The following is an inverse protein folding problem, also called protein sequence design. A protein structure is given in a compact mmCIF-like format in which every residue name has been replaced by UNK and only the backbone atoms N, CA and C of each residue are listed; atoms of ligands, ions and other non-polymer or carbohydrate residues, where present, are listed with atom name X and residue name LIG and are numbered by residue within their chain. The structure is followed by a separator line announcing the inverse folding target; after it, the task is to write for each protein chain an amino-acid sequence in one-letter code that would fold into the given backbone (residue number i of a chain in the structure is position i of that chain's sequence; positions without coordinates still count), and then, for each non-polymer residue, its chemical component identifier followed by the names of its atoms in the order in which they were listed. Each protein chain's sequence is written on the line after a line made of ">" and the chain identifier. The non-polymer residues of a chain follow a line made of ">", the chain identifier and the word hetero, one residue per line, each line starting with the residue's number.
data_IF_568094036296
#
_entry.id   IF_568094036296
#
_cell.length_a   1.000
_cell.length_b   1.000
_cell.length_c   1.000
_cell.angle_alpha   90.00
_cell.angle_beta   90.00
_cell.angle_gamma   90.00
#
_symmetry.space_group_name_H-M   'P 1'
#
loop_
_entity.id
_entity.type
_entity.pdbx_description
1 polymer ?
#
# COMPACT_ATOMS: atom_id res chain seq x y z
N UNK A 1 16.23 -11.57 14.98
CA UNK A 1 15.50 -12.99 15.04
C UNK A 1 13.83 -12.62 14.89
N UNK A 2 14.15 -12.60 13.01
CA UNK A 2 12.03 -12.90 13.02
C UNK A 2 11.80 -13.44 13.30
N UNK A 3 10.54 -13.27 13.95
CA UNK A 3 9.35 -14.23 14.60
C UNK A 3 8.32 -14.68 13.94
N UNK A 4 8.70 -16.00 13.75
CA UNK A 4 7.49 -16.74 12.81
C UNK A 4 6.06 -16.27 13.13
N UNK A 5 5.52 -16.22 12.52
CA UNK A 5 3.86 -15.97 12.90
C UNK A 5 2.97 -17.35 12.74
N UNK A 6 2.18 -17.91 13.88
CA UNK A 6 2.04 -18.95 13.72
C UNK A 6 0.20 -18.92 13.13
N UNK A 7 0.30 -19.76 12.50
CA UNK A 7 -0.93 -19.87 11.67
C UNK A 7 -1.52 -21.27 11.89
N UNK A 8 -2.71 -21.19 12.47
CA UNK A 8 -3.76 -22.26 13.11
C UNK A 8 -4.50 -22.71 11.44
N UNK A 9 -4.13 -23.39 10.90
CA UNK A 9 -4.31 -24.27 9.98
C UNK A 9 -5.33 -25.06 9.67
N UNK A 10 -6.08 -25.35 9.01
CA UNK A 10 -7.14 -26.07 8.87
C UNK A 10 -6.39 -27.52 8.08
N UNK A 11 -6.85 -28.89 9.21
CA UNK A 11 -5.63 -29.80 8.30
C UNK A 11 -6.11 -30.08 6.30
N UNK A 12 -7.02 -29.58 6.02
CA UNK A 12 -7.26 -30.14 4.81
C UNK A 12 -7.26 -29.31 3.78
N UNK A 13 -6.62 -28.11 4.42
CA UNK A 13 -5.82 -27.20 3.38
C UNK A 13 -4.51 -27.57 3.45
N UNK A 14 -3.74 -28.15 3.80
CA UNK A 14 -2.21 -28.92 4.34
C UNK A 14 -1.94 -28.55 2.90
N UNK A 15 -2.26 -29.09 1.61
CA UNK A 15 -1.95 -29.14 0.33
C UNK A 15 -1.78 -27.89 -0.60
N UNK A 16 -2.80 -26.86 0.06
CA UNK A 16 -2.82 -25.17 -0.75
C UNK A 16 -2.01 -24.55 0.43
N UNK A 17 -1.25 -24.79 1.85
CA UNK A 17 -0.77 -23.52 2.39
C UNK A 17 0.72 -22.83 1.41
N UNK A 18 0.72 -21.59 1.48
CA UNK A 18 2.34 -21.40 0.50
C UNK A 18 3.13 -21.79 1.43
N UNK A 19 3.98 -22.11 0.79
CA UNK A 19 5.66 -21.82 1.74
C UNK A 19 6.23 -20.54 1.86
N UNK A 20 6.28 -20.00 2.67
CA UNK A 20 6.81 -18.75 3.06
C UNK A 20 7.24 -18.94 4.35
N UNK A 21 8.42 -18.34 3.89
CA UNK A 21 9.38 -18.12 5.40
C UNK A 21 8.94 -16.98 6.27
N UNK A 22 8.72 -17.46 7.46
CA UNK A 22 8.13 -16.32 8.09
C UNK A 22 7.02 -16.76 8.84
N UNK A 23 6.18 -17.73 8.03
CA UNK A 23 5.42 -18.43 8.86
C UNK A 23 5.29 -19.90 8.72
N UNK A 24 4.46 -20.14 10.34
CA UNK A 24 4.66 -21.51 11.08
C UNK A 24 3.25 -21.89 10.79
N UNK A 25 3.07 -23.49 10.10
CA UNK A 25 1.68 -24.05 10.24
C UNK A 25 1.55 -24.75 11.43
N UNK A 26 0.28 -24.82 11.88
CA UNK A 26 0.00 -25.58 13.32
C UNK A 26 -1.52 -26.15 12.92
N UNK A 27 -1.15 -27.14 13.09
CA UNK A 27 -2.94 -28.13 12.96
C UNK A 27 -3.60 -28.68 14.03
N UNK A 28 -2.65 -28.68 14.99
CA UNK A 28 -3.61 -29.04 16.32
C UNK A 28 -3.65 -27.88 17.07
N UNK A 29 -4.48 -27.43 18.14
CA UNK A 29 -5.08 -26.25 18.57
C UNK A 29 -4.03 -25.99 20.23
N UNK A 30 -3.54 -27.59 20.27
CA UNK A 30 -2.74 -27.53 21.55
C UNK A 30 -1.14 -27.24 20.95
N UNK A 31 -1.07 -27.31 20.28
CA UNK A 31 0.75 -26.50 20.02
C UNK A 31 0.39 -24.89 19.39
N UNK A 32 -0.57 -23.87 19.91
CA UNK A 32 -0.75 -22.77 20.21
C UNK A 32 0.17 -22.06 20.80
N UNK A 33 0.91 -21.18 20.49
CA UNK A 33 1.21 -20.16 21.77
C UNK A 33 0.33 -19.80 22.50
N UNK A 34 0.92 -19.38 23.93
CA UNK A 34 -0.37 -19.13 24.78
C UNK A 34 -0.05 -17.65 25.16
N UNK A 35 1.11 -17.09 24.83
CA UNK A 35 1.07 -15.53 24.90
C UNK A 35 1.14 -14.70 23.78
N UNK A 36 1.39 -15.54 22.56
CA UNK A 36 1.47 -14.62 21.29
C UNK A 36 0.39 -14.98 20.65
N UNK A 37 0.09 -13.47 19.84
CA UNK A 37 -1.14 -13.92 18.68
C UNK A 37 -0.89 -14.45 17.44
N UNK A 38 -1.59 -15.10 16.80
CA UNK A 38 -1.89 -16.22 16.02
C UNK A 38 -2.67 -16.20 14.63
N UNK A 39 -3.09 -16.39 13.54
CA UNK A 39 -3.89 -16.54 12.63
C UNK A 39 -4.34 -17.62 12.26
N UNK A 40 -5.68 -17.58 11.88
CA UNK A 40 -6.60 -18.87 12.08
C UNK A 40 -6.99 -19.15 10.14
N UNK A 41 -6.76 -20.12 9.81
CA UNK A 41 -6.80 -19.80 8.31
C UNK A 41 -8.13 -21.49 8.51
N UNK A 42 -9.27 -21.72 7.87
CA UNK A 42 -9.98 -22.46 7.82
C UNK A 42 -10.99 -22.21 6.61
N UNK A 43 -11.80 -23.64 6.38
CA UNK A 43 -12.49 -23.58 5.48
C UNK A 43 -14.33 -23.34 6.08
N UNK A 44 -14.93 -22.38 5.03
CA UNK A 44 -16.40 -22.52 5.54
C UNK A 44 -17.45 -23.30 5.98
N UNK A 45 -17.09 -24.37 5.23
CA UNK A 45 -17.87 -25.69 6.03
C UNK A 45 -17.20 -26.75 7.50
N UNK A 46 -16.36 -25.75 7.66
CA UNK A 46 -15.91 -26.35 9.10
C UNK A 46 -15.52 -25.28 10.29
N UNK A 47 -15.97 -24.22 10.19
CA UNK A 47 -15.40 -22.85 10.86
C UNK A 47 -16.24 -22.92 12.25
N UNK A 48 -17.41 -23.76 12.28
CA UNK A 48 -17.94 -24.13 14.00
C UNK A 48 -17.06 -24.97 14.78
N UNK A 49 -16.58 -26.04 13.37
CA UNK A 49 -15.67 -27.06 14.22
C UNK A 49 -14.25 -26.23 14.69
N UNK A 50 -13.85 -25.69 14.12
CA UNK A 50 -12.02 -25.06 14.62
C UNK A 50 -12.83 -24.18 15.64
N UNK A 51 -13.71 -23.18 15.22
CA UNK A 51 -13.64 -22.11 16.74
C UNK A 51 -14.17 -22.96 17.76
N UNK A 52 -15.08 -24.54 17.85
CA UNK A 52 -15.10 -24.96 19.29
C UNK A 52 -14.17 -25.81 19.62
N UNK A 53 -12.49 -25.51 18.78
CA UNK A 53 -11.65 -26.42 19.38
C UNK A 53 -10.55 -25.08 19.98
N UNK A 54 -11.12 -23.72 19.40
CA UNK A 54 -10.46 -22.79 20.56
C UNK A 54 -10.75 -22.68 21.83
N UNK A 55 -10.02 -22.88 22.83
CA UNK A 55 -10.36 -22.58 24.50
C UNK A 55 -10.84 -21.00 24.00
N UNK A 56 -11.19 -20.33 25.61
CA UNK A 56 -11.10 -19.11 25.42
C UNK A 56 -9.58 -17.97 25.55
N UNK A 57 -8.70 -18.57 26.28
CA UNK A 57 -7.67 -17.78 26.17
C UNK A 57 -7.23 -17.79 25.11
N UNK A 58 -6.94 -18.59 24.28
CA UNK A 58 -6.48 -19.02 23.06
C UNK A 58 -7.35 -18.21 21.92
N UNK A 59 -8.65 -18.33 22.19
CA UNK A 59 -9.44 -16.91 21.11
C UNK A 59 -9.22 -15.77 21.52
N UNK A 60 -8.51 -15.06 22.72
CA UNK A 60 -8.38 -14.13 22.81
C UNK A 60 -7.27 -13.13 22.20
N UNK A 61 -6.19 -14.17 22.00
CA UNK A 61 -4.60 -14.14 21.01
C UNK A 61 -5.24 -14.47 19.58
N UNK A 62 -6.23 -14.65 19.14
CA UNK A 62 -6.72 -14.50 17.46
C UNK A 62 -6.35 -13.04 17.06
N UNK A 63 -5.22 -12.98 15.97
CA UNK A 63 -5.17 -11.24 15.16
C UNK A 63 -6.01 -11.54 13.95
N UNK A 64 -6.26 -12.17 13.10
CA UNK A 64 -7.20 -12.18 12.24
C UNK A 64 -7.93 -14.20 11.80
N UNK A 65 -8.79 -13.79 11.07
CA UNK A 65 -9.44 -15.08 10.47
C UNK A 65 -9.76 -14.92 9.35
N UNK A 66 -9.05 -16.10 8.65
CA UNK A 66 -8.82 -16.22 7.24
C UNK A 66 -9.66 -17.09 6.55
N UNK A 67 -10.87 -17.21 5.80
CA UNK A 67 -11.56 -18.18 6.06
C UNK A 67 -11.91 -18.43 4.25
N UNK A 68 -11.44 -19.79 3.58
CA UNK A 68 -11.62 -19.90 2.52
C UNK A 68 -13.51 -20.67 2.04
N UNK A 69 -14.09 -19.73 1.46
CA UNK A 69 -15.16 -20.40 0.86
C UNK A 69 -15.45 -21.35 -0.02
N UNK A 70 -15.87 -22.55 0.49
CA UNK A 70 -15.77 -23.87 -0.28
C UNK A 70 -17.20 -24.51 -0.74
N UNK A 71 -17.64 -23.86 0.02
CA UNK A 71 -19.30 -23.90 -0.58
C UNK A 71 -20.36 -23.02 -0.68
N UNK A 72 -21.24 -22.87 -1.80
CA UNK A 72 -22.06 -21.71 -1.49
C UNK A 72 -23.06 -21.41 -1.24
N UNK A 73 -24.25 -22.18 -0.40
CA UNK A 73 -24.96 -21.95 0.31
C UNK A 73 -24.65 -21.34 1.80
N UNK A 74 -23.50 -21.64 2.20
CA UNK A 74 -23.26 -20.79 3.73
C UNK A 74 -22.92 -19.38 3.55
N UNK A 75 -22.39 -19.20 2.55
CA UNK A 75 -21.64 -17.79 2.28
C UNK A 75 -22.74 -16.68 2.65
N UNK A 76 -24.16 -16.35 2.22
CA UNK A 76 -24.88 -15.70 2.98
C UNK A 76 -25.29 -15.53 4.48
N UNK A 77 -24.95 -16.93 4.97
CA UNK A 77 -25.31 -16.77 6.84
C UNK A 77 -23.90 -16.84 7.03
N UNK A 78 -22.39 -17.03 6.81
CA UNK A 78 -21.60 -16.43 7.47
C UNK A 78 -21.12 -15.19 7.03
N UNK A 79 -21.48 -14.68 5.91
CA UNK A 79 -20.92 -13.42 6.10
C UNK A 79 -21.97 -12.47 6.65
N UNK A 80 -22.79 -12.45 7.22
CA UNK A 80 -23.42 -11.61 7.94
C UNK A 80 -23.47 -12.10 9.63
N UNK A 81 -22.89 -13.32 9.68
CA UNK A 81 -22.04 -13.43 11.48
C UNK A 81 -20.98 -13.30 11.39
N UNK A 82 -20.22 -12.74 10.81
CA UNK A 82 -18.57 -12.25 10.50
C UNK A 82 -18.72 -10.73 10.22
N UNK A 83 -19.82 -10.15 9.88
CA UNK A 83 -19.47 -8.35 10.03
C UNK A 83 -19.45 -8.29 11.40
N UNK A 84 -19.57 -8.80 12.56
CA UNK A 84 -19.50 -8.79 13.85
C UNK A 84 -18.19 -9.16 14.82
N UNK A 85 -17.46 -10.11 13.82
CA UNK A 85 -16.78 -11.24 14.85
C UNK A 85 -15.38 -10.04 15.13
N UNK A 86 -14.69 -10.39 16.15
CA UNK A 86 -13.60 -9.76 17.17
C UNK A 86 -12.70 -10.82 17.21
N UNK A 87 -11.56 -11.18 16.86
CA UNK A 87 -11.17 -10.19 15.81
C UNK A 87 -11.74 -10.14 14.32
N UNK A 88 -11.35 -9.38 13.29
CA UNK A 88 -12.01 -9.54 12.74
C UNK A 88 -11.52 -10.40 11.37
N UNK A 89 -12.35 -10.95 10.66
CA UNK A 89 -12.22 -11.93 9.51
C UNK A 89 -12.22 -11.45 7.93
N UNK A 90 -11.97 -12.35 7.25
CA UNK A 90 -11.34 -11.84 5.74
C UNK A 90 -12.36 -13.65 5.37
N UNK A 91 -13.50 -13.23 4.53
CA UNK A 91 -14.09 -14.51 3.79
C UNK A 91 -14.19 -14.28 2.24
N UNK A 92 -13.35 -15.36 1.75
CA UNK A 92 -12.93 -15.33 0.15
C UNK A 92 -13.02 -16.55 -0.66
N UNK A 93 -13.45 -16.77 -1.51
CA UNK A 93 -13.52 -17.87 -2.89
C UNK A 93 -12.56 -18.08 -3.14
N UNK A 94 -11.57 -17.21 -3.17
CA UNK A 94 -10.11 -17.71 -4.16
C UNK A 94 -9.05 -17.79 -2.58
N UNK A 95 -8.51 -18.73 -3.07
CA UNK A 95 -6.94 -19.39 -1.88
C UNK A 95 -5.71 -18.28 -2.30
N UNK A 96 -5.74 -17.67 -3.50
CA UNK A 96 -4.63 -16.82 -3.63
C UNK A 96 -4.85 -15.57 -2.83
N UNK A 97 -5.77 -14.90 -2.63
CA UNK A 97 -6.10 -13.53 -1.68
C UNK A 97 -6.19 -13.82 -0.35
N UNK A 98 -5.99 -15.27 -0.11
CA UNK A 98 -6.34 -15.99 1.76
C UNK A 98 -4.54 -15.66 1.35
N UNK A 99 -3.70 -16.07 0.44
CA UNK A 99 -1.92 -16.77 0.73
C UNK A 99 -1.64 -14.86 0.54
N UNK A 100 -2.30 -13.81 0.11
CA UNK A 100 -1.98 -12.76 -0.24
C UNK A 100 -1.63 -11.81 0.89
N UNK A 101 -2.86 -12.41 2.03
CA UNK A 101 -2.90 -12.03 3.03
C UNK A 101 -1.96 -12.82 3.83
N UNK A 102 -1.31 -13.92 4.04
CA UNK A 102 -0.59 -15.04 5.13
C UNK A 102 0.62 -14.25 4.59
N UNK A 103 1.37 -14.04 3.07
CA UNK A 103 2.45 -13.26 2.72
C UNK A 103 2.55 -11.94 3.27
N UNK A 104 1.99 -11.30 3.08
CA UNK A 104 1.70 -9.23 3.99
C UNK A 104 2.18 -9.73 5.43
N UNK A 105 1.83 -10.64 6.24
CA UNK A 105 2.13 -10.78 7.34
C UNK A 105 3.67 -11.74 7.55
N UNK A 106 3.74 -12.39 6.88
CA UNK A 106 5.06 -13.11 6.81
C UNK A 106 6.32 -12.14 6.71
N UNK A 107 5.89 -10.91 5.97
CA UNK A 107 7.07 -9.58 5.62
C UNK A 107 6.58 -9.02 6.48
N UNK A 108 6.19 -8.90 7.71
CA UNK A 108 5.60 -7.72 8.31
C UNK A 108 5.66 -6.49 8.02
N UNK A 109 4.38 -6.44 6.65
CA UNK A 109 4.22 -5.53 5.53
C UNK A 109 2.24 -5.78 5.58
N UNK A 110 1.60 -6.21 6.79
CA UNK A 110 0.10 -6.46 6.52
C UNK A 110 -1.26 -5.07 6.57
N UNK A 111 -0.14 -3.60 7.20
CA UNK A 111 -0.20 -2.68 7.18
C UNK A 111 -0.22 -1.72 5.97
N UNK A 112 0.66 -2.31 4.90
CA UNK A 112 1.17 -1.85 3.86
C UNK A 112 0.21 -2.51 2.12
N UNK A 113 -0.41 -3.51 2.24
CA UNK A 113 -0.56 -3.78 1.57
C UNK A 113 -2.01 -4.72 1.30
N UNK A 114 -2.72 -4.36 0.02
CA UNK A 114 -4.29 -4.29 -0.04
C UNK A 114 -4.38 -6.24 0.00
N UNK A 115 -5.37 -6.26 0.97
CA UNK A 115 -5.86 -7.75 0.83
C UNK A 115 -7.15 -8.33 -0.38
N UNK A 116 -8.23 -6.67 -0.33
CA UNK A 116 -9.31 -6.52 -1.06
C UNK A 116 -10.09 -5.47 -1.67
N UNK A 117 -10.19 -5.24 -2.80
CA UNK A 117 -10.77 -4.16 -3.41
C UNK A 117 -12.18 -3.92 -4.07
N UNK A 118 -12.94 -3.59 -3.90
CA UNK A 118 -14.37 -3.78 -4.36
C UNK A 118 -14.93 -2.17 -4.82
N UNK A 119 -15.97 -1.85 -5.30
CA UNK A 119 -16.81 -0.89 -5.98
C UNK A 119 -18.43 -1.18 -5.44
N UNK A 120 -18.48 -0.04 -4.81
CA UNK A 120 -20.05 -0.16 -4.33
C UNK A 120 -20.49 1.07 -3.98
N UNK A 121 -21.86 0.95 -4.50
CA UNK A 121 -22.66 2.84 -4.45
C UNK A 121 -21.53 4.16 -4.30
N UNK A 122 -20.66 4.03 -5.66
CA UNK A 122 -19.63 5.08 -6.33
C UNK A 122 -18.70 4.98 -5.22
N UNK A 123 -18.70 4.10 -4.25
CA UNK A 123 -16.89 4.08 -3.47
C UNK A 123 -16.45 3.11 -3.66
N UNK A 124 -15.24 3.57 -3.67
CA UNK A 124 -14.19 2.39 -3.93
C UNK A 124 -13.67 1.99 -2.39
N UNK A 125 -13.81 0.56 -2.19
CA UNK A 125 -13.44 -0.12 -0.78
C UNK A 125 -12.59 -1.02 -0.61
N UNK A 126 -11.45 -0.69 0.03
CA UNK A 126 -10.31 -0.89 -0.02
C UNK A 126 -10.13 -1.64 1.49
N UNK A 127 -9.98 -3.29 1.13
CA UNK A 127 -9.33 -3.60 2.61
C UNK A 127 -7.65 -3.76 2.84
N UNK A 128 -6.88 -3.68 3.77
CA UNK A 128 -5.60 -4.22 4.04
C UNK A 128 -5.31 -5.25 4.28
N UNK A 129 -4.39 -6.21 4.77
CA UNK A 129 -3.58 -7.17 5.06
C UNK A 129 -4.02 -7.10 6.49
N UNK A 130 -4.27 -6.52 7.57
CA UNK A 130 -5.18 -6.47 8.67
C UNK A 130 -6.52 -6.49 8.89
N UNK A 131 -7.09 -6.48 7.90
CA UNK A 131 -8.58 -5.98 7.31
C UNK A 131 -9.52 -5.03 7.98
N UNK A 132 -8.29 -3.93 8.16
CA UNK A 132 -8.79 -2.67 8.33
C UNK A 132 -9.68 -2.15 7.09
N UNK A 133 -10.58 -1.53 7.14
CA UNK A 133 -11.43 -1.04 5.95
C UNK A 133 -11.15 0.51 5.79
N UNK A 134 -11.24 0.77 4.40
CA UNK A 134 -10.70 2.01 3.74
C UNK A 134 -11.87 2.41 3.04
N UNK A 135 -12.79 3.89 2.82
CA UNK A 135 -13.66 3.77 1.62
C UNK A 135 -13.50 5.35 1.25
N UNK A 136 -12.98 5.11 -0.20
CA UNK A 136 -12.95 5.95 -0.52
C UNK A 136 -13.89 6.52 -1.67
N UNK A 137 -14.59 7.60 -1.66
CA UNK A 137 -15.44 8.35 -3.06
C UNK A 137 -14.61 8.51 -4.23
N UNK A 138 -15.23 7.44 -5.48
CA UNK A 138 -14.51 7.80 -6.76
C UNK A 138 -14.30 8.67 -7.18
N UNK A 139 -15.38 10.10 -6.98
CA UNK A 139 -15.40 10.94 -7.19
C UNK A 139 -13.92 11.90 -6.98
N UNK A 140 -13.22 11.74 -5.85
CA UNK A 140 -11.77 12.43 -5.27
C UNK A 140 -11.25 11.78 -5.53
N UNK A 141 -11.03 10.48 -6.10
CA UNK A 141 -9.68 10.28 -7.26
C UNK A 141 -10.10 10.74 -8.10
N UNK A 142 -9.08 11.42 -8.63
CA UNK A 142 -8.79 12.43 -10.00
C UNK A 142 -8.95 11.34 -10.81
N UNK A 143 -8.00 10.53 -11.85
CA UNK A 143 -7.82 9.60 -12.23
C UNK A 143 -9.08 8.89 -12.93
N UNK A 144 -10.03 8.30 -11.59
CA UNK A 144 -11.58 7.54 -11.45
C UNK A 144 -12.27 8.04 -12.14
N UNK A 145 -12.60 9.54 -11.40
CA UNK A 145 -13.99 10.36 -11.73
C UNK A 145 -14.49 10.42 -12.78
N UNK A 146 -13.77 10.37 -13.91
CA UNK A 146 -14.62 10.56 -15.53
C UNK A 146 -14.76 9.48 -15.93
N UNK A 147 -14.23 7.91 -15.36
CA UNK A 147 -13.98 6.81 -16.41
C UNK A 147 -15.61 6.53 -16.62
N UNK A 148 -15.63 5.53 -17.48
CA UNK A 148 -16.80 4.87 -18.07
C UNK A 148 -17.13 3.91 -17.29
N UNK A 149 -18.51 3.51 -17.01
CA UNK A 149 -18.86 2.31 -15.67
C UNK A 149 -17.98 1.15 -15.84
N UNK A 150 -17.87 0.61 -17.41
CA UNK A 150 -17.39 -0.53 -17.98
C UNK A 150 -15.84 -0.46 -17.61
N UNK A 151 -15.18 0.32 -17.81
CA UNK A 151 -13.59 0.66 -16.76
C UNK A 151 -13.69 0.95 -15.90
N UNK A 152 -14.25 1.34 -14.97
CA UNK A 152 -14.29 1.33 -13.01
C UNK A 152 -14.21 0.31 -13.08
N UNK A 153 -14.93 -0.46 -13.47
CA UNK A 153 -15.05 -1.61 -12.67
C UNK A 153 -14.15 -2.63 -13.32
N UNK A 154 -13.20 -2.55 -14.19
CA UNK A 154 -12.33 -3.16 -15.33
C UNK A 154 -11.02 -3.40 -13.95
N UNK A 155 -10.90 -3.43 -12.90
CA UNK A 155 -9.50 -3.54 -12.05
C UNK A 155 -9.06 -4.87 -11.31
N UNK A 156 -7.88 -4.94 -11.32
CA UNK A 156 -7.48 -5.84 -10.45
C UNK A 156 -7.02 -5.56 -9.07
N UNK A 157 -6.66 -6.01 -8.21
CA UNK A 157 -5.50 -6.03 -7.13
C UNK A 157 -4.20 -7.10 -7.37
N UNK A 158 -2.82 -6.26 -7.15
CA UNK A 158 -1.58 -6.77 -7.94
C UNK A 158 -1.54 -8.38 -6.65
N UNK A 159 -1.21 -9.26 -7.44
CA UNK A 159 -0.82 -10.94 -6.93
C UNK A 159 0.10 -10.51 -5.39
N UNK A 160 0.99 -9.73 -5.43
CA UNK A 160 1.94 -9.20 -4.25
C UNK A 160 0.53 -8.32 -3.00
N UNK A 161 -0.57 -7.71 -3.45
CA UNK A 161 -1.08 -6.51 -2.78
C UNK A 161 -0.71 -5.70 -2.90
N UNK A 162 0.34 -4.74 -3.86
CA UNK A 162 1.03 -3.57 -3.57
C UNK A 162 0.51 -2.39 -4.21
N UNK A 163 -0.65 -2.76 -5.19
CA UNK A 163 -1.28 -1.88 -5.49
C UNK A 163 -2.98 -2.48 -6.13
N UNK A 164 -3.72 -1.74 -6.43
CA UNK A 164 -4.70 -2.09 -7.46
C UNK A 164 -4.51 -1.33 -8.80
N UNK A 165 -5.05 -2.06 -9.78
CA UNK A 165 -4.35 -1.65 -10.83
C UNK A 165 -5.91 -1.37 -12.08
N UNK A 166 -6.13 -0.41 -12.49
CA UNK A 166 -6.79 -0.33 -13.71
C UNK A 166 -5.81 -0.15 -15.56
N UNK A 167 -6.19 -1.04 -16.02
CA UNK A 167 -5.61 -2.28 -16.68
C UNK A 167 -5.62 -0.37 -18.08
N UNK A 168 -6.56 -0.01 -18.64
CA UNK A 168 -7.15 0.85 -19.61
C UNK A 168 -6.43 2.12 -19.32
N UNK A 169 -6.75 2.55 -18.20
CA UNK A 169 -6.17 3.80 -17.86
C UNK A 169 -5.15 4.06 -17.20
N UNK A 170 -4.10 2.81 -17.09
CA UNK A 170 -2.89 2.56 -16.58
C UNK A 170 -3.31 3.32 -15.02
N UNK A 171 -4.08 3.13 -14.26
CA UNK A 171 -3.68 3.48 -13.30
C UNK A 171 -3.78 2.92 -12.16
N UNK A 172 -2.59 3.04 -11.08
CA UNK A 172 -2.26 1.86 -10.06
C UNK A 172 -2.70 2.89 -8.71
N UNK A 173 -3.19 2.56 -7.68
CA UNK A 173 -3.06 2.63 -6.79
C UNK A 173 -3.03 2.19 -5.13
N UNK A 174 -1.97 2.97 -4.83
CA UNK A 174 -1.67 1.83 -3.47
C UNK A 174 -2.13 2.16 -2.74
N UNK A 175 -1.97 1.28 -1.56
CA UNK A 175 -2.38 1.43 -0.10
C UNK A 175 -2.63 2.90 0.78
N UNK A 176 -1.21 3.11 0.32
CA UNK A 176 -0.67 4.90 0.99
C UNK A 176 -1.46 6.37 -0.06
N UNK A 177 -1.59 6.16 -1.40
CA UNK A 177 -2.71 6.66 -1.96
C UNK A 177 -4.05 6.48 -1.64
N UNK A 178 -4.19 5.33 -1.08
CA UNK A 178 -5.94 5.48 -0.67
C UNK A 178 -5.78 6.07 0.68
N UNK A 179 -5.04 5.96 1.61
CA UNK A 179 -5.26 6.52 3.08
C UNK A 179 -4.96 8.01 2.61
N UNK A 180 -4.18 8.58 1.57
CA UNK A 180 -4.41 10.22 1.40
C UNK A 180 -5.30 10.93 1.10
N UNK A 181 -6.29 9.86 0.57
CA UNK A 181 -7.52 10.62 0.47
C UNK A 181 -8.75 10.45 1.84
N UNK A 182 -8.28 9.76 2.57
CA UNK A 182 -9.62 9.35 3.57
C UNK A 182 -8.77 9.64 5.19
N UNK A 183 -7.51 9.83 4.77
CA UNK A 183 -6.60 10.30 6.31
C UNK A 183 -6.38 11.61 6.13
N UNK A 184 -7.01 12.30 7.12
CA UNK A 184 -6.00 14.01 7.01
C UNK A 184 -4.69 14.39 7.43
N UNK A 185 -4.27 13.26 8.81
CA UNK A 185 -2.97 13.24 9.14
C UNK A 185 -1.98 12.78 8.59
N UNK A 186 -2.27 11.80 7.78
CA UNK A 186 -1.85 11.32 6.71
C UNK A 186 -1.30 12.10 5.47
N UNK A 187 -2.60 12.76 5.02
CA UNK A 187 -2.46 13.51 4.08
C UNK A 187 -1.46 14.63 4.51
N UNK A 188 -1.48 15.35 5.81
CA UNK A 188 -0.58 16.14 5.59
C UNK A 188 0.92 15.93 6.03
N UNK A 189 1.15 14.59 6.66
CA UNK A 189 2.78 14.50 6.80
C UNK A 189 2.97 14.15 5.13
N UNK A 190 2.33 13.74 4.02
CA UNK A 190 2.99 13.76 2.78
C UNK A 190 2.71 14.53 1.88
N UNK A 191 1.85 15.90 1.94
CA UNK A 191 1.97 17.34 1.45
C UNK A 191 3.18 17.74 2.44
N UNK A 192 3.75 17.55 3.36
CA UNK A 192 4.73 18.12 4.68
C UNK A 192 6.26 17.84 3.99
N UNK A 193 6.10 16.04 4.08
CA UNK A 193 7.32 15.54 3.22
C UNK A 193 7.78 16.33 1.49
N UNK A 194 6.56 16.41 0.92
CA UNK A 194 6.79 16.85 -0.28
C UNK A 194 7.57 18.13 -0.59
N UNK A 195 6.74 18.92 0.49
CA UNK A 195 7.10 20.33 0.61
C UNK A 195 8.67 20.74 1.15
N UNK A 196 8.83 19.97 2.13
CA UNK A 196 10.31 19.94 2.46
C UNK A 196 11.16 19.24 1.34
N UNK A 197 10.80 17.83 0.88
CA UNK A 197 11.63 17.76 -0.49
C UNK A 197 11.77 18.86 -1.59
N UNK A 198 10.53 19.38 -2.11
CA UNK A 198 10.98 20.35 -2.90
C UNK A 198 11.36 21.71 -2.61
N UNK A 199 11.78 21.54 -1.88
CA UNK A 199 12.34 22.79 -0.69
C UNK A 199 14.06 22.80 -0.85
N UNK A 200 14.52 21.25 -0.55
CA UNK A 200 15.61 21.31 -0.48
C UNK A 200 16.12 20.94 -1.80
N UNK A 201 15.64 20.64 -2.49
CA UNK A 201 15.92 20.12 -4.07
C UNK A 201 15.57 21.56 -5.02
N UNK A 202 14.66 22.66 -4.39
CA UNK A 202 15.08 23.99 -5.22
C UNK A 202 16.27 24.48 -4.98
N UNK A 203 16.37 24.69 -3.40
CA UNK A 203 17.77 24.74 -2.76
C UNK A 203 19.11 24.29 -3.65
N UNK A 204 18.93 23.18 -3.95
CA UNK A 204 20.20 22.59 -4.72
C UNK A 204 19.90 22.66 -6.08
N UNK A 205 19.28 23.44 -7.21
CA UNK A 205 19.01 24.03 -7.94
C UNK A 205 19.69 25.63 -7.83
N UNK A 206 18.97 26.03 -7.01
CA UNK A 206 19.67 27.54 -6.72
C UNK A 206 21.26 27.44 -6.46
N UNK A 207 22.12 26.59 -5.53
CA UNK A 207 23.03 26.75 -5.25
C UNK A 207 23.82 26.26 -6.68
N UNK A 208 23.66 25.23 -6.98
CA UNK A 208 24.33 24.73 -8.74
C UNK A 208 24.36 25.76 -9.34
N UNK A 209 23.48 26.77 -9.61
CA UNK A 209 23.38 28.26 -10.56
C UNK A 209 24.22 28.97 -10.19
N UNK A 210 24.45 29.23 -8.73
CA UNK A 210 24.97 30.58 -7.82
C UNK A 210 26.52 30.03 -8.36
N UNK A 211 26.79 28.70 -8.06
CA UNK A 211 28.13 28.36 -8.17
C UNK A 211 29.03 28.65 -9.63
N UNK A 212 28.15 28.79 -10.57
CA UNK A 212 28.39 28.70 -12.14
C UNK A 212 27.79 30.05 -12.37
N UNK A 213 27.99 30.87 -11.21
CA UNK A 213 27.20 32.63 -11.51
C UNK A 213 25.67 32.57 -12.76
N UNK A 214 25.50 31.98 -13.02
CA UNK A 214 24.32 32.33 -13.69
C UNK A 214 23.25 32.93 -12.89
N UNK A 215 22.55 33.92 -13.44
CA UNK A 215 21.07 34.73 -13.40
C UNK A 215 19.93 33.74 -13.39
N UNK A 216 18.63 33.81 -13.15
CA UNK A 216 17.83 33.11 -13.18
C UNK A 216 17.63 33.49 -14.73
N UNK A 217 17.46 34.64 -15.30
CA UNK A 217 16.86 35.10 -16.49
C UNK A 217 17.73 34.50 -17.36
N UNK A 218 19.21 33.86 -17.49
CA UNK A 218 19.60 33.62 -18.45
C UNK A 218 19.72 31.73 -18.32
N UNK A 219 18.58 31.11 -18.10
CA UNK A 219 18.58 29.81 -18.49
C UNK A 219 17.33 29.97 -19.77
N UNK A 220 17.71 29.77 -20.59
CA UNK A 220 16.75 29.56 -21.61
C UNK A 220 15.97 28.53 -21.76
N UNK A 221 14.23 29.35 -22.35
CA UNK A 221 13.33 28.69 -22.65
C UNK A 221 12.56 28.35 -21.52
N UNK A 222 13.12 28.96 -20.07
CA UNK A 222 12.34 28.77 -18.70
C UNK A 222 12.13 30.70 -18.42
N UNK A 223 10.64 30.87 -17.95
CA UNK A 223 10.77 32.08 -17.34
C UNK A 223 11.60 32.32 -16.03
N UNK A 224 12.35 33.40 -15.62
CA UNK A 224 13.07 34.03 -14.33
C UNK A 224 12.05 33.67 -13.07
N UNK A 225 10.40 34.06 -13.29
CA UNK A 225 9.53 33.73 -12.57
C UNK A 225 9.40 32.08 -11.84
N UNK A 226 9.51 31.09 -13.51
CA UNK A 226 9.41 29.92 -13.05
C UNK A 226 10.37 29.77 -12.40
N UNK A 227 11.71 30.25 -12.81
CA UNK A 227 13.21 29.84 -12.29
C UNK A 227 13.15 30.05 -10.54
N UNK A 228 12.39 31.11 -10.58
CA UNK A 228 12.24 31.57 -8.77
C UNK A 228 11.31 31.07 -8.34
N UNK A 229 10.40 30.63 -8.39
CA UNK A 229 9.13 29.50 -8.02
C UNK A 229 9.94 28.02 -7.76
N UNK A 230 10.80 27.63 -8.56
CA UNK A 230 11.47 26.19 -8.30
C UNK A 230 12.72 26.24 -7.40
N UNK A 231 13.12 27.42 -7.24
CA UNK A 231 14.08 27.44 -6.56
C UNK A 231 14.14 27.75 -4.53
N UNK A 232 12.58 28.29 -4.58
CA UNK A 232 12.21 28.33 -3.71
C UNK A 232 10.77 27.03 -3.07
N UNK A 233 11.25 26.00 -3.80
CA UNK A 233 9.84 24.83 -3.89
C UNK A 233 8.85 25.06 -3.57
N UNK A 234 8.00 26.39 -4.53
CA UNK A 234 7.13 26.19 -5.09
C UNK A 234 6.81 25.82 -6.19
N UNK A 235 7.55 24.94 -6.96
CA UNK A 235 6.88 24.11 -7.97
C UNK A 235 8.39 23.34 -8.36
N UNK A 236 7.50 22.01 -8.41
CA UNK A 236 8.63 20.55 -8.94
C UNK A 236 8.68 20.75 -10.61
N UNK A 237 9.78 21.26 -10.76
CA UNK A 237 10.25 21.18 -12.16
C UNK A 237 10.15 20.13 -13.17
N UNK A 238 9.41 20.37 -14.18
CA UNK A 238 8.94 18.73 -15.14
C UNK A 238 10.43 18.43 -15.87
N UNK A 239 10.96 17.36 -16.46
CA UNK A 239 11.94 16.96 -17.31
C UNK A 239 12.26 17.43 -18.25
N UNK A 240 11.13 18.00 -18.90
CA UNK A 240 12.03 19.18 -19.87
C UNK A 240 12.39 20.58 -19.28
N UNK A 241 12.00 20.95 -17.81
CA UNK A 241 12.41 21.88 -17.43
C UNK A 241 14.04 21.73 -16.73
N UNK A 242 14.42 20.92 -16.59
CA UNK A 242 15.19 19.92 -15.99
C UNK A 242 16.40 19.87 -17.06
N UNK A 243 16.46 19.58 -18.33
CA UNK A 243 16.72 19.32 -19.40
C UNK A 243 17.33 20.77 -19.75
N UNK A 244 16.56 21.97 -19.43
CA UNK A 244 16.77 23.32 -20.23
C UNK A 244 17.73 24.06 -18.96
N UNK A 245 17.46 23.39 -17.75
CA UNK A 245 18.24 24.44 -16.68
C UNK A 245 19.50 23.15 -17.02
N UNK A 246 19.90 21.80 -17.03
CA UNK A 246 21.26 21.28 -17.20
C UNK A 246 22.04 21.85 -18.55
N UNK A 247 21.13 22.12 -19.63
CA UNK A 247 21.99 22.79 -21.08
C UNK A 247 22.44 24.50 -20.90
N UNK A 248 21.92 25.06 -19.87
CA UNK A 248 22.02 26.84 -19.26
C UNK A 248 23.47 26.15 -18.49
N UNK A 249 23.73 25.55 -17.85
CA UNK A 249 24.76 24.97 -16.82
C UNK A 249 26.36 24.29 -17.94
N UNK A 250 25.95 24.16 -19.15
CA UNK A 250 26.66 23.29 -20.20
C UNK A 250 26.84 22.27 -20.24
N UNK A 251 26.11 21.55 -18.88
CA UNK A 251 26.51 19.72 -18.66
C UNK A 251 25.30 18.80 -19.09
N UNK A 252 25.96 17.63 -19.27
CA UNK A 252 24.72 16.38 -19.84
C UNK A 252 23.41 16.16 -19.03
N UNK A 253 23.02 15.93 -19.22
CA UNK A 253 21.38 16.33 -18.52
C UNK A 253 21.38 14.82 -16.90
N UNK A 254 22.18 13.91 -17.38
CA UNK A 254 22.61 12.41 -16.25
C UNK A 254 23.48 13.48 -14.96
N UNK A 255 24.53 13.89 -15.36
CA UNK A 255 25.75 14.93 -14.78
C UNK A 255 24.80 16.00 -13.61
N UNK A 256 23.83 16.83 -14.54
CA UNK A 256 23.10 17.61 -13.74
C UNK A 256 22.40 17.03 -13.09
N UNK A 257 21.48 16.17 -13.25
CA UNK A 257 21.00 15.33 -12.22
C UNK A 257 21.82 14.87 -10.44
N UNK A 258 23.37 14.04 -10.98
CA UNK A 258 23.74 13.69 -9.97
C UNK A 258 24.84 14.98 -9.53
N UNK A 259 24.34 15.77 -9.67
CA UNK A 259 25.20 17.23 -9.33
C UNK A 259 24.04 17.32 -7.83
N UNK A 260 22.83 17.62 -8.65
CA UNK A 260 21.86 17.84 -7.93
C UNK A 260 21.79 16.77 -6.94
N UNK A 261 21.76 15.57 -7.32
CA UNK A 261 21.29 14.79 -5.87
C UNK A 261 22.21 15.01 -4.86
N UNK A 262 23.76 14.88 -4.83
CA UNK A 262 24.47 15.38 -4.18
C UNK A 262 24.51 16.63 -3.43
N UNK A 263 24.32 17.52 -4.37
CA UNK A 263 23.47 18.90 -3.02
C UNK A 263 22.05 18.82 -2.39
N UNK A 264 21.61 17.98 -2.75
CA UNK A 264 19.99 17.82 -2.18
C UNK A 264 19.83 16.68 -1.09
N UNK A 265 21.13 15.84 -1.24
CA UNK A 265 21.72 14.52 0.17
C UNK A 265 21.40 15.39 1.48
N UNK A 266 20.73 14.94 2.10
CA UNK A 266 20.97 15.38 3.76
C UNK A 266 22.40 15.53 4.05
N UNK A 267 23.29 15.93 4.67
CA UNK A 267 24.57 16.10 4.89
C UNK A 267 24.21 14.96 5.90
N UNK A 268 25.06 13.75 5.73
CA UNK A 268 25.81 13.00 6.93
C UNK A 268 26.03 13.47 7.77
N UNK A 269 25.49 13.56 9.07
CA UNK A 269 26.23 14.24 10.10
C UNK A 269 27.00 13.05 10.82
N UNK A 270 28.09 13.49 10.58
CA UNK A 270 29.18 12.46 11.36
C UNK A 270 29.11 12.56 12.99
#
# INVERSE_FOLDING_TARGET
>A
VSHAHVVLADPDMKGQLPRVKGLKYVYDPSRLPTDEGFLVLGLASRLEINQSRLTEPKRANVQIYLVMLDTEPQYVQISRHATGWQPPALLHPSIEVLHRVLRAWALEAEDKLVATAGIRAGNLHVRDCQLHELTVPIRDIGPLRHLPQAQLYDFEVSDSGSFIWWPEPDVHLTLDDVRYFVDPAHRQRVEAEKAEYDARYGAAIASLRKQTRLRQADIGGVTERQVRRIEHGRSTPRSETLKKLAAAHEMAFADYLSALANLASPAEFD
#
